data_IF_582884373344
#
_entry.id   IF_582884373344
#
_cell.length_a   1.000
_cell.length_b   1.000
_cell.length_c   1.000
_cell.angle_alpha   90.00
_cell.angle_beta   90.00
_cell.angle_gamma   90.00
#
_symmetry.space_group_name_H-M   'P 1'
#
loop_
_entity.id
_entity.type
_entity.pdbx_description
1 polymer ?
#
# COMPACT_ATOMS: atom_id res chain seq x y z
N UNK A 1 -11.44 -26.71 12.42
CA UNK A 1 -10.34 -25.86 11.29
C UNK A 1 -10.59 -24.69 10.82
N UNK A 2 -9.24 -24.03 11.20
CA UNK A 2 -9.71 -22.37 10.70
C UNK A 2 -9.90 -21.96 9.47
N UNK A 3 -10.91 -21.38 9.02
CA UNK A 3 -11.15 -20.98 7.38
C UNK A 3 -10.71 -20.14 7.21
N UNK A 4 -9.27 -19.87 6.80
CA UNK A 4 -8.48 -18.51 6.76
C UNK A 4 -8.50 -18.38 5.05
N UNK A 5 -8.97 -19.26 4.20
CA UNK A 5 -9.31 -19.03 2.85
C UNK A 5 -7.91 -19.96 2.28
N UNK A 6 -8.10 -20.09 0.68
CA UNK A 6 -6.56 -20.81 0.04
C UNK A 6 -5.66 -19.56 0.12
N UNK A 7 -5.82 -18.86 0.18
CA UNK A 7 -4.26 -17.12 0.05
C UNK A 7 -4.20 -17.12 1.65
N UNK A 8 -4.85 -17.18 3.15
CA UNK A 8 -4.43 -17.19 3.97
C UNK A 8 -3.71 -18.38 4.31
N UNK A 9 -3.79 -19.82 3.90
CA UNK A 9 -2.97 -20.74 4.09
C UNK A 9 -1.69 -20.72 3.37
N UNK A 10 -1.61 -20.17 2.62
CA UNK A 10 -0.16 -19.79 1.95
C UNK A 10 1.16 -18.59 2.29
N UNK A 11 -0.08 -17.85 3.18
CA UNK A 11 0.05 -16.60 3.67
C UNK A 11 1.15 -17.64 5.25
N UNK A 12 0.17 -18.12 5.91
CA UNK A 12 0.33 -18.68 7.18
C UNK A 12 1.79 -19.77 6.90
N UNK A 13 1.61 -20.44 6.11
CA UNK A 13 2.39 -21.76 5.83
C UNK A 13 4.35 -20.51 5.52
N UNK A 14 4.13 -19.86 4.57
CA UNK A 14 5.05 -18.99 4.82
C UNK A 14 5.97 -18.29 6.20
N UNK A 15 4.80 -17.95 6.59
CA UNK A 15 5.05 -16.61 8.18
C UNK A 15 6.04 -18.22 9.15
N UNK A 16 5.26 -19.21 8.85
CA UNK A 16 5.44 -20.50 10.03
C UNK A 16 7.17 -21.19 9.19
N UNK A 17 7.25 -21.09 7.84
CA UNK A 17 8.74 -21.22 7.24
C UNK A 17 9.52 -20.39 7.88
N UNK A 18 9.21 -18.88 7.49
CA UNK A 18 10.37 -17.93 7.79
C UNK A 18 10.42 -18.07 9.79
N UNK A 19 9.47 -17.50 10.27
CA UNK A 19 9.23 -18.37 11.87
C UNK A 19 10.17 -19.10 11.72
N UNK A 20 10.32 -20.37 11.60
CA UNK A 20 11.32 -21.53 11.96
C UNK A 20 12.99 -21.21 11.80
N UNK A 21 13.33 -20.39 10.43
CA UNK A 21 14.14 -19.16 10.71
C UNK A 21 14.69 -18.60 11.85
N UNK A 22 13.54 -17.81 12.07
CA UNK A 22 14.11 -16.79 12.67
C UNK A 22 13.60 -16.42 14.52
N UNK A 23 12.62 -17.68 14.17
CA UNK A 23 11.67 -17.77 16.21
C UNK A 23 11.78 -16.43 16.23
N UNK A 24 11.15 -15.33 15.10
CA UNK A 24 10.37 -14.19 15.54
C UNK A 24 9.14 -14.27 14.56
N UNK A 25 7.84 -14.16 15.18
CA UNK A 25 7.08 -13.42 14.12
C UNK A 25 6.47 -12.55 13.48
N UNK A 26 7.24 -11.06 14.51
CA UNK A 26 7.14 -9.95 13.59
C UNK A 26 8.53 -9.77 12.63
N UNK A 27 9.71 -10.34 12.78
CA UNK A 27 10.32 -10.51 11.59
C UNK A 27 9.88 -11.56 10.25
N UNK A 28 9.14 -12.44 10.85
CA UNK A 28 8.43 -13.19 9.95
C UNK A 28 7.61 -12.48 9.03
N UNK A 29 6.87 -11.39 9.24
CA UNK A 29 6.01 -10.20 9.06
C UNK A 29 6.87 -9.78 7.91
N UNK A 30 8.48 -9.48 8.50
CA UNK A 30 9.04 -8.48 7.78
C UNK A 30 9.77 -8.97 6.30
N UNK A 31 9.78 -10.27 6.82
CA UNK A 31 10.12 -11.20 5.38
C UNK A 31 9.65 -11.52 4.72
N UNK A 32 8.19 -11.63 4.78
CA UNK A 32 7.03 -11.75 3.82
C UNK A 32 6.85 -10.35 3.18
N UNK A 33 6.75 -9.48 3.86
CA UNK A 33 6.48 -7.92 2.97
C UNK A 33 7.42 -8.09 2.27
N UNK A 34 8.76 -8.31 2.34
CA UNK A 34 9.78 -8.31 1.32
C UNK A 34 9.60 -8.95 0.70
N UNK A 35 9.79 -10.64 0.71
CA UNK A 35 8.80 -11.75 -0.45
C UNK A 35 7.86 -11.42 -1.73
N UNK A 36 6.61 -10.78 -0.74
CA UNK A 36 5.34 -10.21 -2.06
C UNK A 36 6.11 -9.30 -2.35
N UNK A 37 7.21 -8.02 -1.79
CA UNK A 37 7.53 -7.22 -2.59
C UNK A 37 8.07 -7.39 -3.74
N UNK A 38 9.30 -8.80 -3.58
CA UNK A 38 10.50 -9.05 -4.90
C UNK A 38 9.36 -9.60 -5.68
N UNK A 39 8.26 -10.33 -6.13
CA UNK A 39 7.05 -10.78 -6.71
C UNK A 39 6.12 -9.88 -7.34
N UNK A 40 6.14 -8.90 -6.70
CA UNK A 40 5.29 -8.18 -6.89
C UNK A 40 6.01 -6.75 -8.22
N UNK A 41 7.47 -6.65 -8.02
CA UNK A 41 8.15 -5.98 -8.61
C UNK A 41 8.11 -5.83 -10.25
N UNK A 42 7.98 -6.71 -10.46
CA UNK A 42 7.74 -6.13 -12.43
C UNK A 42 6.36 -5.50 -12.30
N UNK A 43 4.88 -6.29 -11.66
CA UNK A 43 3.77 -5.42 -11.59
C UNK A 43 4.15 -3.50 -11.52
N UNK A 44 4.63 -3.76 -10.21
CA UNK A 44 5.10 -2.22 -9.69
C UNK A 44 5.86 -1.41 -10.36
N UNK A 45 6.57 -1.88 -11.22
CA UNK A 45 7.58 -1.24 -12.36
C UNK A 45 6.60 -0.84 -13.03
N UNK A 46 5.73 -1.42 -13.97
CA UNK A 46 4.49 -1.10 -14.76
C UNK A 46 3.72 -0.20 -14.44
N UNK A 47 3.37 -0.06 -13.48
CA UNK A 47 2.96 0.69 -12.45
C UNK A 47 2.82 2.08 -12.17
N UNK A 48 4.37 1.96 -11.92
CA UNK A 48 4.94 3.25 -11.70
C UNK A 48 5.19 3.89 -12.71
N UNK A 49 5.66 3.20 -14.20
CA UNK A 49 5.93 4.05 -15.47
C UNK A 49 4.82 4.56 -15.98
N UNK A 50 3.41 4.10 -15.98
CA UNK A 50 2.14 4.82 -16.03
C UNK A 50 2.15 5.94 -15.25
N UNK A 51 2.03 5.90 -14.37
CA UNK A 51 2.03 6.95 -13.05
C UNK A 51 3.03 8.23 -13.61
N UNK A 52 3.61 7.62 -13.88
CA UNK A 52 5.18 9.63 -13.92
C UNK A 52 4.50 9.68 -15.30
N UNK A 53 3.73 8.87 -16.29
CA UNK A 53 3.27 9.31 -17.57
C UNK A 53 2.17 10.31 -17.51
N UNK A 54 1.32 9.88 -16.47
CA UNK A 54 0.17 10.40 -16.35
C UNK A 54 0.52 11.85 -15.46
N UNK A 55 1.50 12.06 -14.41
CA UNK A 55 2.20 12.75 -14.03
C UNK A 55 2.84 13.93 -14.92
N UNK A 56 3.30 13.61 -15.89
CA UNK A 56 3.50 14.41 -17.51
C UNK A 56 2.38 15.07 -18.10
N UNK A 57 1.05 14.69 -18.05
CA UNK A 57 0.06 14.88 -18.95
C UNK A 57 -0.87 16.45 -17.77
N UNK A 58 -0.58 15.97 -16.50
CA UNK A 58 -1.29 17.08 -15.99
C UNK A 58 -1.99 18.41 -15.89
N UNK A 59 -0.71 19.05 -16.70
CA UNK A 59 -0.66 20.37 -16.81
C UNK A 59 -1.84 20.23 -18.43
N UNK A 60 -1.79 19.38 -18.79
CA UNK A 60 -2.84 19.46 -19.74
C UNK A 60 -3.89 19.27 -19.43
N UNK A 61 -4.45 17.15 -18.75
CA UNK A 61 -5.17 17.63 -17.63
C UNK A 61 -5.69 18.95 -17.19
N UNK A 62 -5.47 20.26 -16.46
CA UNK A 62 -5.76 20.85 -15.60
C UNK A 62 -5.90 22.49 -17.10
N UNK A 63 -5.68 22.74 -17.68
CA UNK A 63 -6.12 23.10 -19.04
C UNK A 63 -7.43 22.69 -19.93
N UNK A 64 -7.50 21.43 -20.03
CA UNK A 64 -8.92 20.98 -20.31
C UNK A 64 -9.79 21.14 -19.02
N UNK A 65 -9.84 20.86 -17.29
CA UNK A 65 -10.16 21.63 -16.66
C UNK A 65 -10.86 22.88 -16.29
N UNK A 66 -9.93 23.78 -16.74
CA UNK A 66 -10.37 25.15 -17.35
C UNK A 66 -11.11 25.57 -18.21
N UNK A 67 -10.99 24.55 -19.49
CA UNK A 67 -11.75 24.74 -20.66
C UNK A 67 -13.34 24.36 -20.42
N UNK A 68 -13.27 23.54 -20.02
CA UNK A 68 -14.79 22.57 -19.82
C UNK A 68 -14.92 22.64 -18.64
N UNK A 69 -14.77 23.69 -17.22
CA UNK A 69 -15.78 24.25 -16.51
C UNK A 69 -16.99 23.85 -16.11
N UNK A 70 -17.90 24.19 -17.41
CA UNK A 70 -19.25 24.22 -16.92
C UNK A 70 -19.99 22.66 -17.62
N UNK A 71 -19.33 22.61 -18.48
CA UNK A 71 -19.60 20.43 -19.02
C UNK A 71 -18.56 19.58 -18.41
N UNK A 72 -18.90 18.73 -17.58
CA UNK A 72 -18.36 17.99 -16.73
C UNK A 72 -17.99 16.48 -17.81
N UNK A 73 -19.20 16.27 -19.00
CA UNK A 73 -19.58 15.54 -19.22
C UNK A 73 -18.30 15.20 -20.71
N UNK A 74 -18.24 16.92 -21.40
CA UNK A 74 -17.16 17.11 -22.32
C UNK A 74 -15.64 16.50 -21.60
N UNK A 75 -15.72 17.44 -20.28
CA UNK A 75 -14.41 17.29 -19.79
C UNK A 75 -13.98 15.73 -19.61
N UNK A 76 -14.51 14.94 -19.30
CA UNK A 76 -14.57 13.55 -19.01
C UNK A 76 -14.09 12.25 -20.43
N UNK A 77 -14.64 13.34 -21.48
CA UNK A 77 -14.51 12.84 -22.91
C UNK A 77 -12.85 13.39 -23.44
N UNK A 78 -12.89 14.24 -23.03
CA UNK A 78 -11.68 14.96 -23.65
C UNK A 78 -10.31 14.20 -22.75
N UNK A 79 -10.56 14.08 -21.40
CA UNK A 79 -9.51 13.73 -20.58
C UNK A 79 -9.48 12.29 -21.11
N UNK A 80 -10.32 11.45 -21.04
CA UNK A 80 -9.63 9.93 -21.88
C UNK A 80 -9.75 10.03 -23.47
N UNK A 81 -10.14 10.93 -24.21
CA UNK A 81 -9.27 11.11 -25.22
C UNK A 81 -7.86 11.63 -25.67
N UNK A 82 -7.33 12.19 -24.32
CA UNK A 82 -6.26 12.61 -24.35
C UNK A 82 -5.24 11.27 -23.78
N UNK A 83 -5.87 10.81 -22.86
CA UNK A 83 -5.54 9.54 -22.64
C UNK A 83 -5.05 8.03 -23.61
N UNK A 84 -5.83 8.10 -24.55
CA UNK A 84 -5.90 7.66 -25.33
C UNK A 84 -4.56 8.07 -26.57
N UNK A 85 -4.75 9.16 -26.50
CA UNK A 85 -3.94 9.51 -27.83
C UNK A 85 -2.24 9.21 -27.15
N UNK A 86 -2.05 9.84 -25.62
CA UNK A 86 -0.55 9.29 -25.54
C UNK A 86 -0.72 8.52 -24.97
N UNK A 87 -1.14 7.20 -25.44
CA UNK A 87 -1.28 5.75 -24.76
C UNK A 87 -0.89 5.64 -23.49
N UNK A 88 -1.42 6.34 -22.72
CA UNK A 88 -1.46 6.17 -21.28
C UNK A 88 -3.01 5.11 -20.46
N UNK A 89 -2.66 3.92 -19.81
CA UNK A 89 -3.64 3.56 -19.40
C UNK A 89 -4.10 4.24 -17.63
N UNK A 90 -4.85 4.35 -17.53
CA UNK A 90 -5.34 5.15 -16.34
C UNK A 90 -5.64 4.25 -14.80
N UNK A 91 -5.73 2.89 -15.04
CA UNK A 91 -5.75 1.81 -14.19
C UNK A 91 -4.64 1.84 -14.31
N UNK A 92 -3.39 2.32 -14.30
CA UNK A 92 -1.94 1.41 -14.55
C UNK A 92 -1.68 1.87 -12.72
N UNK A 93 -2.17 3.35 -12.23
CA UNK A 93 -1.87 3.33 -10.74
C UNK A 93 -2.50 2.74 -9.88
N UNK A 94 -3.79 1.93 -9.89
CA UNK A 94 -4.52 1.29 -8.97
C UNK A 94 -3.76 -0.35 -9.26
N UNK A 95 -3.54 -0.51 -10.07
CA UNK A 95 -2.95 -2.54 -10.28
C UNK A 95 -2.13 -2.67 -8.62
N UNK A 96 -1.26 -2.15 -8.34
CA UNK A 96 -1.16 -2.64 -6.67
C UNK A 96 -1.59 -2.65 -5.89
N UNK A 97 -3.01 -2.00 -5.38
CA UNK A 97 -4.30 -1.98 -4.52
C UNK A 97 -4.88 -3.33 -4.95
N UNK A 98 -4.97 -3.33 -6.08
CA UNK A 98 -5.73 -4.66 -6.54
C UNK A 98 -4.85 -5.88 -5.75
N UNK A 99 -4.04 -6.13 -5.79
CA UNK A 99 -3.34 -7.02 -5.30
C UNK A 99 -3.05 -7.07 -4.28
N UNK A 100 -3.09 -5.65 -3.55
CA UNK A 100 -2.26 -6.23 -2.15
C UNK A 100 -3.77 -5.80 -1.20
N UNK A 101 -4.60 -5.85 -1.42
CA UNK A 101 -5.78 -6.29 -1.08
C UNK A 101 -6.48 -7.14 -0.37
N UNK A 102 -6.24 -8.55 -1.29
CA UNK A 102 -6.16 -10.09 -1.18
C UNK A 102 -5.46 -10.45 0.05
N UNK A 103 -3.90 -9.92 0.10
CA UNK A 103 -3.10 -10.24 0.65
C UNK A 103 -3.15 -9.68 2.12
N UNK A 104 -3.49 -8.09 2.62
CA UNK A 104 -4.08 -7.32 3.14
C UNK A 104 -4.94 -8.35 4.53
N UNK A 105 -6.04 -9.03 3.71
CA UNK A 105 -7.14 -9.37 4.22
C UNK A 105 -6.78 -10.86 4.93
N UNK A 106 -5.80 -11.28 3.86
CA UNK A 106 -5.68 -12.90 4.22
C UNK A 106 -4.60 -12.64 5.60
N UNK A 107 -3.62 -11.48 5.33
CA UNK A 107 -2.78 -11.60 7.01
C UNK A 107 -3.82 -11.01 8.02
N UNK A 108 -4.68 -10.35 7.70
CA UNK A 108 -5.65 -10.33 8.95
C UNK A 108 -6.20 -11.03 9.62
N UNK A 109 -6.81 -12.01 8.73
CA UNK A 109 -7.43 -13.04 9.06
C UNK A 109 -6.70 -14.05 10.06
N UNK A 110 -5.63 -14.51 9.50
CA UNK A 110 -4.76 -15.19 10.19
C UNK A 110 -3.89 -14.27 11.39
N UNK A 111 -3.31 -13.17 11.37
CA UNK A 111 -2.92 -12.86 12.97
C UNK A 111 -4.33 -13.08 13.71
N UNK A 112 -5.57 -12.81 13.19
CA UNK A 112 -6.82 -13.03 14.77
C UNK A 112 -6.86 -14.36 14.54
N UNK A 113 -6.90 -15.34 13.82
CA UNK A 113 -7.30 -16.71 13.85
C UNK A 113 -6.58 -17.49 14.52
N UNK A 114 -5.01 -17.54 13.87
CA UNK A 114 -4.00 -18.18 14.17
C UNK A 114 -3.77 -18.47 15.47
N UNK A 115 -3.71 -19.09 16.42
CA UNK A 115 -3.48 -19.62 17.66
C UNK A 115 -1.83 -19.47 17.96
N UNK A 116 -0.96 -19.64 17.05
CA UNK A 116 0.37 -19.57 17.29
C UNK A 116 1.00 -17.84 16.87
N UNK A 117 -0.08 -17.23 16.28
CA UNK A 117 0.49 -15.71 16.40
C UNK A 117 -0.39 -15.09 17.44
N UNK A 118 -0.94 -15.57 18.44
CA UNK A 118 -1.74 -14.89 19.75
C UNK A 118 -0.46 -15.29 20.77
N UNK A 119 -0.17 -13.72 21.24
CA UNK A 119 0.43 -13.09 22.31
C UNK A 119 1.91 -13.86 21.74
N UNK A 120 1.96 -13.72 20.67
CA UNK A 120 3.59 -13.97 20.06
C UNK A 120 3.96 -12.65 20.24
N UNK A 121 5.28 -12.34 20.62
CA UNK A 121 6.18 -10.72 20.63
C UNK A 121 6.74 -10.76 19.49
N UNK A 122 7.20 -9.54 19.23
CA UNK A 122 8.33 -9.02 17.94
C UNK A 122 9.33 -8.23 19.39
N UNK A 123 9.61 -7.12 19.27
CA UNK A 123 10.39 -6.55 19.75
C UNK A 123 10.28 -5.32 20.17
N UNK A 124 10.94 -4.89 21.69
CA UNK A 124 10.75 -3.73 22.24
C UNK A 124 9.15 -3.61 22.88
N UNK A 125 8.40 -2.62 22.87
CA UNK A 125 6.97 -2.82 23.62
C UNK A 125 5.73 -3.47 22.82
N UNK A 126 6.25 -4.45 21.64
CA UNK A 126 4.95 -5.28 21.17
C UNK A 126 5.38 -6.52 21.71
N UNK A 127 4.24 -6.78 22.87
CA UNK A 127 4.01 -7.78 23.38
C UNK A 127 3.40 -8.81 22.62
N UNK A 128 2.60 -8.52 21.84
CA UNK A 128 1.46 -9.16 20.95
C UNK A 128 1.55 -8.45 19.64
N UNK A 129 1.47 -9.31 18.88
CA UNK A 129 1.21 -8.87 17.12
C UNK A 129 -0.38 -9.06 16.44
N UNK A 130 -1.33 -10.33 17.47
CA UNK A 130 -2.23 -9.98 17.25
C UNK A 130 -3.32 -9.05 17.93
N UNK A 131 -2.96 -8.10 18.57
CA UNK A 131 -3.14 -7.26 19.42
C UNK A 131 -2.85 -6.09 19.17
N UNK A 132 -3.73 -4.47 19.31
CA UNK A 132 -3.55 -3.59 18.80
C UNK A 132 -1.80 -3.00 19.61
N UNK A 133 -1.27 -1.94 18.66
CA UNK A 133 -0.06 -1.78 19.54
C UNK A 133 -0.77 -0.54 21.08
N UNK A 134 0.01 -1.16 21.73
CA UNK A 134 -0.57 -0.06 23.22
C UNK A 134 -0.10 0.79 23.23
N UNK A 135 1.21 1.26 23.14
CA UNK A 135 1.68 2.60 22.48
C UNK A 135 1.53 3.97 21.12
N UNK A 136 0.49 3.04 19.97
CA UNK A 136 0.31 3.27 18.93
C UNK A 136 1.54 4.04 18.06
N UNK A 137 2.62 3.79 18.46
CA UNK A 137 3.81 3.88 17.53
C UNK A 137 3.96 3.49 16.28
N UNK A 138 3.52 2.46 15.49
CA UNK A 138 3.55 1.53 14.70
C UNK A 138 2.39 1.97 13.97
N UNK A 139 1.37 2.60 14.23
CA UNK A 139 -0.06 3.46 13.07
C UNK A 139 0.71 4.78 13.16
N UNK A 140 1.62 5.50 13.90
CA UNK A 140 1.87 6.78 13.62
C UNK A 140 2.32 6.50 12.59
N UNK A 141 3.65 5.74 12.55
CA UNK A 141 4.57 5.86 11.64
C UNK A 141 4.40 4.81 9.87
N UNK A 142 3.17 4.58 10.81
CA UNK A 142 3.10 3.95 9.06
C UNK A 142 1.83 5.11 8.52
N UNK A 143 1.29 5.58 9.42
CA UNK A 143 0.35 7.06 8.81
C UNK A 143 2.00 7.99 8.34
N UNK A 144 2.80 8.37 8.96
CA UNK A 144 3.93 8.73 8.37
C UNK A 144 4.78 8.53 6.98
N UNK A 145 4.49 6.91 6.98
CA UNK A 145 5.19 6.44 5.23
C UNK A 145 4.42 6.24 4.48
N UNK A 146 3.10 6.30 4.83
CA UNK A 146 1.95 6.55 4.14
C UNK A 146 1.28 7.76 3.26
N UNK A 147 1.99 8.76 4.11
CA UNK A 147 2.40 9.96 3.84
C UNK A 147 2.83 10.50 3.03
N UNK A 148 4.47 10.04 3.18
CA UNK A 148 5.75 10.38 1.93
C UNK A 148 5.14 9.64 1.33
N UNK A 149 4.59 8.09 1.05
CA UNK A 149 4.07 7.37 -0.21
C UNK A 149 3.89 8.21 -1.29
N UNK A 150 2.26 8.83 -0.55
CA UNK A 150 0.94 9.63 -1.53
C UNK A 150 1.43 10.60 -1.79
N UNK A 151 2.63 11.67 -0.95
CA UNK A 151 3.48 12.65 -1.72
C UNK A 151 3.83 12.36 -3.21
N UNK A 152 4.63 11.54 -3.15
CA UNK A 152 5.69 10.52 -4.42
C UNK A 152 4.73 10.21 -5.39
N UNK A 153 3.59 9.39 -4.87
CA UNK A 153 2.62 9.42 -6.14
C UNK A 153 1.65 10.44 -6.55
N UNK A 154 1.00 11.38 -5.83
CA UNK A 154 0.02 12.53 -6.05
C UNK A 154 0.22 12.99 -7.37
N UNK A 155 -0.68 12.21 -8.02
CA UNK A 155 -0.42 13.12 -9.74
C UNK A 155 -1.11 14.49 -9.53
N UNK A 156 -2.39 14.60 -9.17
CA UNK A 156 -2.93 15.96 -9.92
C UNK A 156 -3.42 17.05 -8.39
N UNK A 157 -2.41 18.44 -9.36
CA UNK A 157 -1.84 20.23 -8.53
C UNK A 157 -3.12 20.27 -7.31
N UNK A 158 -4.44 19.80 -7.88
CA UNK A 158 -5.19 20.87 -7.67
C UNK A 158 -6.45 19.98 -6.89
N UNK A 159 -6.01 18.69 -6.72
CA UNK A 159 -7.16 18.00 -5.50
C UNK A 159 -6.10 17.66 -3.96
N UNK A 160 -4.81 17.66 -4.27
CA UNK A 160 -3.69 17.43 -3.78
C UNK A 160 -3.49 17.89 -2.13
N UNK A 161 -4.03 19.25 -1.74
CA UNK A 161 -3.72 18.79 -0.05
C UNK A 161 -4.51 18.53 0.51
N UNK A 162 -5.94 18.55 1.10
CA UNK A 162 -7.29 18.60 1.71
C UNK A 162 -7.36 16.85 1.92
N UNK A 163 -7.70 16.20 0.56
CA UNK A 163 -7.45 14.91 0.02
C UNK A 163 -6.36 14.06 0.49
N UNK A 164 -5.25 14.25 0.66
CA UNK A 164 -4.30 13.58 0.66
C UNK A 164 -4.14 13.49 1.91
N UNK A 165 -3.69 14.98 3.35
CA UNK A 165 -4.04 14.97 4.53
C UNK A 165 -5.21 14.32 4.67
N UNK A 166 -6.14 14.04 4.83
CA UNK A 166 -7.95 13.87 5.36
C UNK A 166 -7.56 12.02 5.16
N UNK A 167 -7.10 11.27 3.36
CA UNK A 167 -7.40 10.66 3.56
C UNK A 167 -5.89 9.46 4.70
N UNK A 168 -4.91 10.07 4.62
CA UNK A 168 -3.62 9.49 5.32
C UNK A 168 -4.20 9.61 6.62
N UNK A 169 -4.84 10.87 7.50
CA UNK A 169 -5.06 10.64 8.79
C UNK A 169 -6.19 10.01 9.32
N UNK A 170 -7.07 9.63 8.32
CA UNK A 170 -8.35 9.08 8.11
C UNK A 170 -8.05 7.34 8.56
N UNK A 171 -7.06 6.75 7.25
CA UNK A 171 -6.49 5.41 7.35
C UNK A 171 -5.40 5.28 8.64
N UNK A 172 -5.04 6.25 8.96
CA UNK A 172 -4.05 6.12 10.37
C UNK A 172 -4.57 6.22 11.46
N UNK A 173 -5.95 6.90 11.77
CA UNK A 173 -6.85 6.69 12.52
C UNK A 173 -7.53 4.70 12.76
N UNK A 174 -7.90 4.52 11.53
CA UNK A 174 -8.42 3.06 11.29
C UNK A 174 -7.39 2.31 11.83
N UNK A 175 -6.17 2.35 11.56
CA UNK A 175 -5.10 1.18 12.02
C UNK A 175 -4.53 1.39 13.30
N UNK A 176 -5.02 2.22 14.00
CA UNK A 176 -5.02 2.29 15.53
C UNK A 176 -5.57 0.80 16.34
N UNK A 177 -6.95 0.40 15.55
CA UNK A 177 -7.29 -0.72 16.54
C UNK A 177 -7.00 -1.95 16.03
N UNK A 178 -6.53 -1.80 14.44
CA UNK A 178 -6.41 -3.28 14.41
C UNK A 178 -4.66 -3.65 14.71
N UNK A 179 -4.59 -5.15 14.63
CA UNK A 179 -3.83 -5.69 15.02
C UNK A 179 -2.14 -5.40 14.56
N UNK A 180 -1.53 -5.29 15.72
CA UNK A 180 0.08 -4.55 15.81
C UNK A 180 1.37 -5.39 14.25
N UNK A 181 0.73 -6.47 13.98
CA UNK A 181 1.42 -7.61 12.97
C UNK A 181 0.80 -7.06 11.78
N UNK A 182 0.01 -6.36 11.92
CA UNK A 182 -1.04 -5.82 10.08
C UNK A 182 -0.46 -5.10 10.12
N UNK A 183 -0.22 -3.92 10.87
CA UNK A 183 0.06 -2.42 10.59
C UNK A 183 1.91 -2.35 10.84
N UNK A 184 2.64 -3.28 11.01
CA UNK A 184 3.60 -3.69 11.09
C UNK A 184 4.29 -4.05 9.43
N UNK A 185 3.15 -4.93 9.38
CA UNK A 185 3.16 -5.33 7.49
C UNK A 185 3.07 -4.49 6.54
N UNK A 186 2.04 -3.44 7.14
CA UNK A 186 1.95 -2.12 6.04
C UNK A 186 2.94 -1.46 6.40
N UNK A 187 3.76 -0.86 7.50
CA UNK A 187 4.39 0.01 7.40
C UNK A 187 6.05 -0.49 6.90
N UNK A 188 6.21 -2.20 6.58
CA UNK A 188 7.44 -2.20 6.22
C UNK A 188 6.96 -2.27 4.56
N UNK A 189 5.88 -2.98 3.85
CA UNK A 189 5.88 -2.44 2.88
C UNK A 189 5.51 -1.26 2.15
N UNK A 190 5.18 -0.05 2.87
CA UNK A 190 5.39 1.44 2.17
C UNK A 190 7.10 2.11 2.78
N UNK A 191 7.92 1.32 3.62
CA UNK A 191 9.40 1.81 3.37
C UNK A 191 9.77 1.20 2.26
N UNK A 192 9.25 -0.15 2.00
CA UNK A 192 9.95 -0.71 0.69
C UNK A 192 9.13 -0.05 -0.28
N UNK A 193 8.34 0.42 -1.11
CA UNK A 193 7.90 0.90 -1.82
C UNK A 193 8.29 2.53 -2.36
N UNK A 194 8.47 2.89 -1.56
CA UNK A 194 9.33 4.01 -1.36
C UNK A 194 10.80 4.27 -1.82
N UNK A 195 11.35 2.72 -1.29
CA UNK A 195 12.91 2.23 -2.03
C UNK A 195 12.95 2.14 -3.16
N UNK A 196 11.76 1.08 -3.69
CA UNK A 196 11.41 0.71 -4.56
C UNK A 196 11.47 2.25 -5.91
N UNK A 197 10.35 3.05 -5.21
CA UNK A 197 10.20 4.27 -6.14
C UNK A 197 11.21 5.13 -6.51
N UNK A 198 12.11 5.20 -5.97
CA UNK A 198 13.83 5.95 -5.30
C UNK A 198 14.41 5.01 -6.62
N UNK A 199 14.89 3.99 -6.19
CA UNK A 199 15.48 2.61 -7.23
C UNK A 199 14.98 2.88 -8.35
N UNK A 200 13.50 3.13 -8.79
CA UNK A 200 13.11 2.76 -10.26
C UNK A 200 13.57 4.07 -11.01
N UNK A 201 13.50 5.26 -10.09
CA UNK A 201 13.35 7.09 -10.64
C UNK A 201 14.71 7.23 -10.66
N UNK A 202 15.93 5.97 -10.38
CA UNK A 202 17.51 6.53 -10.33
C UNK A 202 17.52 5.75 -12.13
N UNK A 203 17.06 4.60 -12.18
CA UNK A 203 17.16 3.42 -13.60
C UNK A 203 16.64 4.24 -14.68
N UNK A 204 15.30 4.99 -14.65
CA UNK A 204 14.84 5.19 -15.79
C UNK A 204 14.70 6.99 -15.81
#
# INVERSE_FOLDING_TARGET
MINYGSIGKIIFSLLKWFYYITRNYGVAIILLSGLIKIVLFPLTRVSLKSMKKMQKIQPQIAMLRQRFKHDPQALNRETMELYKRMKINPMGGCLPMIFQLPIFFALFTVLRDAIELRHSPFIFWIRDLSSKDPYYVLPILMGVTTFIQQKMTATDQQQKPMMTYFMTIFLTVIFLNFPAGLVLYWLITNILSIGEQKLIAKIS
#
